data_IF_253383210747
#
_entry.id   IF_253383210747
#
_cell.length_a   1.000
_cell.length_b   1.000
_cell.length_c   1.000
_cell.angle_alpha   90.00
_cell.angle_beta   90.00
_cell.angle_gamma   90.00
#
_symmetry.space_group_name_H-M   'P 1'
#
loop_
_entity.id
_entity.type
_entity.pdbx_description
1 polymer ?
#
# COMPACT_ATOMS: atom_id res chain seq x y z
N UNK A 1 -2.63 -26.82 -19.31
CA UNK A 1 -1.67 -25.33 -19.67
C UNK A 1 -1.70 -24.17 -19.22
N UNK A 2 -0.94 -23.12 -18.44
CA UNK A 2 -1.17 -22.13 -17.81
C UNK A 2 -1.98 -21.04 -18.92
N UNK A 3 -1.56 -21.22 -19.74
CA UNK A 3 -2.26 -20.38 -21.03
C UNK A 3 -3.90 -20.16 -21.03
N UNK A 4 -4.28 -21.33 -20.75
CA UNK A 4 -5.70 -20.86 -20.87
C UNK A 4 -6.99 -21.10 -19.80
N UNK A 5 -6.42 -21.36 -18.64
CA UNK A 5 -7.02 -20.98 -17.10
C UNK A 5 -6.25 -20.30 -15.78
N UNK A 6 -5.68 -19.12 -16.45
CA UNK A 6 -5.15 -18.64 -15.14
C UNK A 6 -4.72 -16.99 -16.49
N UNK A 7 -5.21 -16.12 -15.55
CA UNK A 7 -5.14 -14.46 -16.65
C UNK A 7 -3.72 -14.45 -16.96
N UNK A 8 -2.92 -13.94 -17.75
CA UNK A 8 -1.90 -13.18 -18.41
C UNK A 8 -1.18 -12.92 -18.02
N UNK A 9 -1.56 -12.02 -16.81
CA UNK A 9 -0.89 -11.28 -15.72
C UNK A 9 -0.21 -12.46 -14.91
N UNK A 10 -0.63 -13.00 -14.23
CA UNK A 10 -0.71 -14.55 -13.12
C UNK A 10 0.60 -15.35 -13.88
N UNK A 11 -0.12 -15.96 -15.17
CA UNK A 11 0.74 -16.76 -15.81
C UNK A 11 2.31 -16.40 -16.47
N UNK A 12 2.37 -14.96 -16.26
CA UNK A 12 3.54 -14.28 -16.71
C UNK A 12 4.30 -13.93 -15.21
N UNK A 13 3.45 -13.60 -14.41
CA UNK A 13 4.52 -13.61 -13.00
C UNK A 13 4.95 -15.02 -12.63
N UNK A 14 4.36 -16.12 -12.92
CA UNK A 14 4.81 -17.33 -12.34
C UNK A 14 6.08 -18.19 -13.30
N UNK A 15 5.84 -17.74 -14.44
CA UNK A 15 6.87 -17.85 -15.74
C UNK A 15 8.69 -17.77 -15.34
N UNK A 16 8.09 -15.74 -14.61
CA UNK A 16 9.00 -15.16 -13.86
C UNK A 16 9.78 -16.00 -13.06
N UNK A 17 8.71 -16.09 -12.14
CA UNK A 17 9.60 -17.08 -10.79
C UNK A 17 10.26 -18.13 -11.08
N UNK A 18 9.79 -19.25 -12.20
CA UNK A 18 10.52 -20.30 -12.24
C UNK A 18 11.47 -20.18 -13.15
N UNK A 19 11.57 -18.74 -14.09
CA UNK A 19 12.49 -19.04 -14.71
C UNK A 19 14.10 -17.84 -13.64
N UNK A 20 13.25 -17.11 -12.71
CA UNK A 20 14.06 -16.49 -11.62
C UNK A 20 14.95 -17.92 -11.25
N UNK A 21 14.47 -18.88 -10.58
CA UNK A 21 14.53 -19.96 -10.10
C UNK A 21 15.40 -20.86 -10.95
N UNK A 22 15.61 -21.10 -12.29
CA UNK A 22 16.40 -21.69 -12.72
C UNK A 22 16.99 -21.06 -13.15
N UNK A 23 17.28 -19.86 -13.00
CA UNK A 23 18.57 -19.54 -13.51
C UNK A 23 19.38 -19.99 -12.29
N UNK A 24 18.92 -19.34 -10.80
CA UNK A 24 19.71 -19.74 -9.38
C UNK A 24 20.12 -21.28 -9.50
N UNK A 25 19.22 -22.16 -9.95
CA UNK A 25 19.40 -23.70 -10.02
C UNK A 25 21.08 -24.05 -10.89
N UNK A 26 20.71 -23.49 -12.17
CA UNK A 26 21.87 -23.12 -13.20
C UNK A 26 23.12 -22.62 -12.60
N UNK A 27 23.19 -21.61 -12.07
CA UNK A 27 24.57 -20.59 -11.12
C UNK A 27 24.96 -21.65 -10.35
N UNK A 28 23.83 -22.62 -9.39
CA UNK A 28 24.59 -23.57 -8.32
C UNK A 28 24.66 -25.08 -8.86
N UNK A 29 24.90 -24.77 -10.15
CA UNK A 29 25.23 -26.13 -10.69
C UNK A 29 23.97 -27.61 -10.80
N UNK A 30 22.85 -27.04 -10.54
CA UNK A 30 21.84 -28.48 -10.31
C UNK A 30 21.22 -28.11 -11.31
N UNK A 31 21.31 -27.38 -12.51
CA UNK A 31 20.98 -27.55 -13.65
C UNK A 31 21.49 -26.86 -14.42
N UNK A 32 21.97 -28.01 -15.99
CA UNK A 32 22.73 -27.32 -17.00
C UNK A 32 22.12 -25.97 -17.68
N UNK A 33 20.60 -26.20 -17.36
CA UNK A 33 19.84 -25.17 -18.89
C UNK A 33 18.69 -24.65 -18.15
N UNK A 34 18.23 -23.88 -18.46
CA UNK A 34 16.98 -23.11 -18.08
C UNK A 34 15.84 -22.88 -19.11
N UNK A 35 14.82 -23.42 -18.83
CA UNK A 35 13.92 -23.78 -19.85
C UNK A 35 12.62 -23.00 -20.01
N UNK A 36 12.52 -22.57 -18.69
CA UNK A 36 11.77 -21.16 -18.61
C UNK A 36 12.20 -19.65 -19.14
N UNK A 37 13.18 -19.65 -20.07
CA UNK A 37 14.63 -18.79 -20.11
C UNK A 37 13.47 -17.81 -21.04
N UNK A 38 12.90 -16.75 -21.05
CA UNK A 38 12.36 -15.95 -22.29
C UNK A 38 10.74 -16.28 -22.56
N UNK A 39 10.33 -17.20 -21.95
CA UNK A 39 9.10 -17.35 -21.91
C UNK A 39 8.01 -16.14 -20.93
N UNK A 40 8.44 -15.65 -19.92
CA UNK A 40 7.97 -14.69 -19.71
C UNK A 40 7.32 -13.35 -20.99
N UNK A 41 8.58 -13.08 -21.24
CA UNK A 41 8.53 -11.89 -22.90
C UNK A 41 7.46 -12.20 -23.56
N UNK A 42 7.50 -13.57 -24.05
CA UNK A 42 6.21 -14.28 -25.12
C UNK A 42 4.50 -13.87 -24.45
N UNK A 43 4.66 -14.14 -23.23
CA UNK A 43 3.13 -13.57 -22.88
C UNK A 43 3.09 -11.89 -23.12
N UNK A 44 2.05 -11.90 -23.89
CA UNK A 44 1.05 -10.68 -24.23
C UNK A 44 0.16 -10.34 -23.39
N UNK A 45 0.85 -9.44 -22.70
CA UNK A 45 -0.38 -9.04 -22.42
C UNK A 45 -1.15 -7.80 -23.03
N UNK A 46 -2.29 -7.90 -23.14
CA UNK A 46 -3.12 -6.37 -23.58
C UNK A 46 -2.40 -5.60 -22.91
N UNK A 47 -1.88 -5.03 -23.75
CA UNK A 47 -1.75 -2.95 -23.88
C UNK A 47 -2.92 -2.64 -23.13
N UNK A 48 -3.40 -2.39 -21.88
CA UNK A 48 -4.54 -1.79 -21.94
C UNK A 48 -4.47 0.03 -22.16
N UNK A 49 -5.08 -0.08 -22.95
CA UNK A 49 -5.17 1.76 -23.82
C UNK A 49 -5.16 2.63 -22.55
N UNK A 50 -4.91 3.74 -22.25
CA UNK A 50 -4.88 4.56 -21.43
C UNK A 50 -6.57 4.83 -21.23
N UNK A 51 -7.24 4.27 -22.23
CA UNK A 51 -8.69 4.51 -22.36
C UNK A 51 -9.63 3.40 -21.33
N UNK A 52 -8.72 2.54 -21.86
CA UNK A 52 -10.09 1.29 -20.34
C UNK A 52 -9.07 1.32 -18.82
N UNK A 53 -8.53 2.36 -19.14
CA UNK A 53 -7.94 2.64 -17.34
C UNK A 53 -8.07 3.88 -16.34
N UNK A 54 -9.72 4.62 -17.32
CA UNK A 54 -9.70 5.62 -16.55
C UNK A 54 -10.27 5.34 -15.19
N UNK A 55 -9.00 5.87 -14.55
CA UNK A 55 -9.50 6.46 -12.74
C UNK A 55 -10.49 7.15 -12.79
N UNK A 56 -10.99 6.35 -11.96
CA UNK A 56 -12.82 7.43 -11.71
C UNK A 56 -12.40 7.85 -9.91
N UNK A 57 -11.18 8.40 -9.59
CA UNK A 57 -11.41 8.83 -7.94
C UNK A 57 -12.84 9.19 -7.54
N UNK A 58 -12.77 9.22 -5.99
CA UNK A 58 -14.07 9.68 -5.92
C UNK A 58 -14.00 11.28 -5.57
N UNK A 59 -15.37 12.04 -6.07
CA UNK A 59 -15.71 13.38 -6.24
C UNK A 59 -15.47 13.74 -4.69
N UNK A 60 -15.10 15.08 -4.07
CA UNK A 60 -15.13 15.71 -2.63
C UNK A 60 -16.71 15.07 -2.15
N UNK A 61 -17.55 15.39 -2.90
CA UNK A 61 -18.89 14.88 -2.12
C UNK A 61 -18.87 13.26 -1.97
N UNK A 62 -18.25 12.09 -2.63
CA UNK A 62 -18.46 10.81 -2.26
C UNK A 62 -17.90 10.98 -1.23
N UNK A 63 -16.22 11.53 -1.20
CA UNK A 63 -15.38 11.54 0.15
C UNK A 63 -16.41 11.79 1.13
N UNK A 64 -16.91 12.99 1.21
CA UNK A 64 -17.55 13.58 2.44
C UNK A 64 -18.67 12.63 2.90
N UNK A 65 -19.22 11.63 2.14
CA UNK A 65 -20.70 10.57 2.22
C UNK A 65 -19.80 9.70 2.83
N UNK A 66 -18.86 9.04 2.31
CA UNK A 66 -18.02 8.28 2.85
C UNK A 66 -17.24 8.03 4.22
N UNK A 67 -16.85 9.67 4.50
CA UNK A 67 -16.51 9.80 5.95
C UNK A 67 -17.36 10.05 6.99
N UNK A 68 -18.87 10.54 6.28
CA UNK A 68 -20.10 10.44 7.17
C UNK A 68 -20.75 9.09 7.64
N UNK A 69 -20.75 8.32 6.38
CA UNK A 69 -20.93 6.97 6.71
C UNK A 69 -19.94 6.37 8.08
N UNK A 70 -18.83 6.57 7.79
CA UNK A 70 -18.01 5.87 8.72
C UNK A 70 -18.36 6.51 10.59
N UNK A 71 -18.34 7.92 10.38
CA UNK A 71 -18.33 8.27 11.67
C UNK A 71 -20.22 8.25 12.42
N UNK A 72 -20.63 7.76 11.53
CA UNK A 72 -22.05 7.28 11.78
C UNK A 72 -22.32 6.12 12.42
N UNK A 73 -21.08 5.10 11.79
CA UNK A 73 -21.50 3.60 11.65
C UNK A 73 -21.35 3.29 13.55
N UNK A 74 -22.11 1.79 13.56
CA UNK A 74 -22.00 1.47 14.90
C UNK A 74 -20.70 0.79 15.21
N UNK A 75 -20.25 -0.15 13.88
CA UNK A 75 -19.08 -0.79 14.06
C UNK A 75 -17.75 -0.28 13.73
N UNK A 76 -18.10 0.77 12.70
CA UNK A 76 -16.79 1.04 12.19
C UNK A 76 -16.28 2.80 12.11
N UNK A 77 -17.02 3.27 12.92
CA UNK A 77 -16.52 5.12 13.34
C UNK A 77 -15.57 4.54 14.09
N UNK A 78 -14.51 4.00 14.50
CA UNK A 78 -13.08 3.78 14.78
C UNK A 78 -12.07 3.75 13.89
N UNK A 79 -12.88 3.50 12.59
CA UNK A 79 -11.79 3.85 11.57
C UNK A 79 -12.00 4.94 10.85
N UNK A 80 -13.13 5.89 11.57
CA UNK A 80 -13.29 7.24 10.61
C UNK A 80 -12.28 8.10 10.33
N UNK A 81 -11.26 8.06 11.93
CA UNK A 81 -10.13 9.39 11.35
C UNK A 81 -9.20 8.48 10.91
N UNK A 82 -9.02 7.13 10.47
CA UNK A 82 -8.31 6.66 9.53
C UNK A 82 -8.18 6.89 8.21
N UNK A 83 -9.25 6.74 8.20
CA UNK A 83 -10.17 7.23 7.03
C UNK A 83 -9.85 8.70 5.75
N UNK A 84 -10.21 9.13 7.21
CA UNK A 84 -10.20 10.79 6.92
C UNK A 84 -8.86 11.00 6.81
N UNK A 85 -7.60 10.43 7.63
CA UNK A 85 -6.46 10.76 7.67
C UNK A 85 -5.70 9.96 5.99
N UNK A 86 -6.06 8.85 5.28
CA UNK A 86 -5.95 8.62 4.23
C UNK A 86 -6.29 10.03 2.94
N UNK A 87 -7.55 10.32 3.00
CA UNK A 87 -7.72 11.07 2.33
C UNK A 87 -6.96 12.28 2.50
N UNK A 88 -6.84 12.84 3.33
CA UNK A 88 -5.87 14.21 3.26
C UNK A 88 -4.74 14.68 3.43
N UNK A 89 -4.09 13.22 3.02
CA UNK A 89 -2.61 12.77 3.18
C UNK A 89 -2.34 11.99 2.07
N UNK A 90 -3.01 11.49 1.58
CA UNK A 90 -2.91 10.33 0.15
C UNK A 90 -1.76 9.44 0.47
N UNK A 91 -1.11 8.79 1.84
CA UNK A 91 -0.73 8.54 2.14
C UNK A 91 -1.05 6.57 2.28
N UNK A 92 0.14 5.76 2.33
CA UNK A 92 -0.79 4.08 2.21
C UNK A 92 -1.08 4.03 3.66
N UNK A 93 -2.15 2.86 3.45
CA UNK A 93 -2.68 2.60 4.24
C UNK A 93 -1.70 1.80 5.68
N UNK A 94 -0.81 1.35 4.86
CA UNK A 94 0.36 0.86 6.07
C UNK A 94 1.35 1.67 6.59
N UNK A 95 1.07 3.09 6.59
CA UNK A 95 1.86 4.22 6.97
C UNK A 95 0.90 4.75 7.87
N UNK A 96 -0.11 4.89 7.60
CA UNK A 96 -1.53 5.36 8.87
C UNK A 96 -1.54 4.83 9.78
N UNK A 97 -1.65 3.66 9.81
CA UNK A 97 -2.01 2.22 10.70
C UNK A 97 -0.52 2.37 11.32
N UNK A 98 0.61 2.88 11.15
CA UNK A 98 2.32 2.99 12.01
C UNK A 98 2.30 4.09 12.32
N UNK A 99 1.54 5.28 12.34
CA UNK A 99 1.39 6.20 12.89
C UNK A 99 0.88 6.53 14.32
N UNK A 100 1.99 7.32 15.14
CA UNK A 100 2.31 7.80 16.44
C UNK A 100 2.81 9.07 16.68
N UNK A 101 2.02 9.71 17.60
CA UNK A 101 1.82 10.70 18.15
C UNK A 101 3.28 11.29 18.06
N UNK A 102 4.24 11.03 18.11
CA UNK A 102 6.19 11.25 18.38
C UNK A 102 5.92 11.77 17.01
N UNK A 103 5.82 11.15 15.56
CA UNK A 103 6.19 11.21 14.39
C UNK A 103 5.47 12.98 14.17
N UNK A 104 3.80 13.45 15.10
CA UNK A 104 3.34 14.33 14.21
C UNK A 104 4.01 15.81 15.20
N UNK A 105 4.55 16.65 14.92
CA UNK A 105 5.00 17.95 15.25
C UNK A 105 3.81 19.01 14.69
N UNK A 106 4.38 20.40 15.14
CA UNK A 106 3.17 21.48 15.03
C UNK A 106 2.77 21.20 13.43
N UNK A 107 3.64 21.73 12.46
CA UNK A 107 3.37 22.04 11.32
C UNK A 107 3.83 20.53 10.03
N UNK A 108 3.70 19.24 10.42
CA UNK A 108 4.58 18.10 9.72
C UNK A 108 4.22 17.25 10.47
N UNK A 109 3.49 16.12 10.02
CA UNK A 109 3.89 14.50 10.01
C UNK A 109 4.83 13.68 9.52
N UNK A 110 5.98 13.35 9.94
CA UNK A 110 6.73 12.47 9.59
C UNK A 110 6.50 10.77 9.02
N UNK A 111 6.31 10.59 7.94
CA UNK A 111 6.25 9.14 7.73
C UNK A 111 7.41 8.44 7.77
N UNK A 112 7.57 7.66 8.92
CA UNK A 112 9.30 6.82 9.17
C UNK A 112 9.10 5.20 8.98
N UNK A 113 7.48 4.88 9.35
CA UNK A 113 7.05 3.72 9.40
C UNK A 113 6.24 2.93 8.62
N UNK A 114 5.60 1.61 8.56
CA UNK A 114 5.09 0.89 7.89
C UNK A 114 4.49 -0.82 8.71
N UNK A 115 3.26 -0.86 8.71
CA UNK A 115 2.73 -2.24 9.31
C UNK A 115 2.64 -2.86 8.23
N UNK A 116 3.52 -4.07 8.42
CA UNK A 116 3.37 -4.79 7.44
C UNK A 116 3.29 -6.39 7.64
N UNK A 117 2.95 -7.32 6.88
CA UNK A 117 2.27 -8.15 7.07
C UNK A 117 3.79 -9.19 6.96
N UNK A 118 4.41 -10.12 7.75
CA UNK A 118 5.72 -10.65 7.40
C UNK A 118 5.32 -12.43 7.60
N UNK A 119 4.10 -12.48 6.98
CA UNK A 119 3.93 -13.87 6.77
C UNK A 119 3.34 -14.74 7.98
N UNK A 120 3.94 -13.97 9.14
CA UNK A 120 3.79 -15.05 10.30
C UNK A 120 2.58 -14.17 11.41
N UNK A 121 2.71 -12.91 10.75
CA UNK A 121 1.56 -11.86 11.64
C UNK A 121 2.48 -10.71 11.43
N UNK A 122 1.15 -9.41 11.65
CA UNK A 122 1.97 -7.58 11.58
C UNK A 122 2.93 -7.55 12.35
N UNK A 123 4.06 -6.89 11.78
CA UNK A 123 5.02 -6.08 12.14
C UNK A 123 5.48 -4.93 12.13
N UNK A 124 5.94 -3.81 12.88
CA UNK A 124 6.22 -2.55 12.32
C UNK A 124 7.44 -2.57 11.39
N UNK A 125 7.71 -2.03 10.71
CA UNK A 125 8.94 -2.13 9.77
C UNK A 125 9.64 -0.66 10.01
N UNK A 126 10.23 -0.22 10.05
CA UNK A 126 11.08 1.35 9.81
C UNK A 126 11.63 1.17 8.41
N UNK A 127 11.32 2.49 7.83
CA UNK A 127 11.01 2.77 6.63
C UNK A 127 9.80 2.68 5.49
N UNK A 128 9.59 3.20 4.40
CA UNK A 128 8.63 3.17 3.81
C UNK A 128 9.27 2.52 2.35
N UNK A 129 7.74 1.99 1.68
CA UNK A 129 8.42 1.27 0.45
C UNK A 129 9.23 1.77 -0.53
N UNK A 130 9.49 2.87 -1.10
CA UNK A 130 10.60 3.41 -1.86
C UNK A 130 11.24 4.08 -0.95
N UNK A 131 11.40 4.83 0.11
CA UNK A 131 12.12 5.54 0.67
C UNK A 131 12.41 5.59 2.29
N UNK A 132 13.36 5.78 3.03
CA UNK A 132 13.49 5.36 4.47
C UNK A 132 12.55 6.63 5.14
N UNK A 133 11.94 7.86 5.04
CA UNK A 133 10.88 8.57 5.28
C UNK A 133 10.87 10.12 4.58
N UNK A 134 9.53 10.37 4.91
CA UNK A 134 9.14 11.36 4.50
C UNK A 134 8.34 12.51 5.41
N UNK A 135 8.37 13.91 5.25
CA UNK A 135 7.30 14.75 6.13
C UNK A 135 6.49 14.98 4.54
N UNK A 136 4.99 15.17 5.93
CA UNK A 136 3.98 15.73 4.97
C UNK A 136 3.19 16.89 5.62
N UNK A 137 3.32 17.84 5.03
CA UNK A 137 2.49 19.34 5.98
C UNK A 137 1.11 18.94 6.77
N UNK A 138 1.06 19.89 7.53
CA UNK A 138 -0.72 19.94 8.10
C UNK A 138 -0.97 21.33 7.55
N UNK A 139 -1.78 21.23 6.89
CA UNK A 139 -2.78 21.85 6.12
C UNK A 139 -4.30 22.20 7.83
N UNK A 140 -4.62 23.07 7.23
CA UNK A 140 -5.86 23.32 8.29
C UNK A 140 -7.19 22.32 8.47
N UNK A 141 -7.09 21.22 7.51
CA UNK A 141 -7.84 20.51 7.66
C UNK A 141 -8.01 19.17 8.36
N UNK A 142 -5.98 18.91 8.49
CA UNK A 142 -5.49 17.97 8.83
C UNK A 142 -5.25 18.83 10.40
N UNK A 143 -4.81 19.76 10.39
CA UNK A 143 -5.06 19.94 12.34
C UNK A 143 -6.02 19.86 12.86
N UNK A 144 -7.24 20.08 12.11
CA UNK A 144 -8.33 19.94 12.65
C UNK A 144 -8.62 18.52 13.42
N UNK A 145 -8.77 17.50 12.75
CA UNK A 145 -8.59 16.08 12.11
C UNK A 145 -7.62 15.61 13.85
N UNK A 146 -6.48 16.01 13.90
CA UNK A 146 -4.91 15.59 14.62
C UNK A 146 -6.04 16.47 16.36
N UNK A 147 -6.21 17.28 15.89
CA UNK A 147 -6.90 18.24 17.40
C UNK A 147 -8.47 17.54 17.85
N UNK A 148 -8.79 16.49 17.21
CA UNK A 148 -10.42 15.77 17.77
C UNK A 148 -10.10 14.57 18.06
N UNK A 149 -9.31 14.21 17.33
CA UNK A 149 -8.21 12.67 17.81
C UNK A 149 -7.71 12.78 18.93
N UNK A 150 -6.78 14.02 19.56
CA UNK A 150 -5.70 14.34 20.45
C UNK A 150 -6.39 13.43 21.48
N UNK A 151 -5.37 11.90 22.34
CA UNK A 151 -5.84 11.66 23.85
C UNK A 151 -5.20 12.37 24.62
N UNK A 152 -6.53 12.58 25.35
CA UNK A 152 -6.18 13.53 26.64
C UNK A 152 -4.82 13.21 27.47
N UNK A 153 -4.47 11.99 27.53
CA UNK A 153 -3.05 11.39 28.07
C UNK A 153 -2.18 10.89 26.78
N UNK A 154 -1.10 11.83 26.12
CA UNK A 154 -0.72 11.49 25.43
C UNK A 154 0.92 10.57 26.44
N UNK A 155 0.77 9.51 26.01
CA UNK A 155 1.99 8.46 25.89
C UNK A 155 3.45 9.43 25.50
N UNK A 156 4.16 9.37 25.64
CA UNK A 156 5.39 9.95 24.65
C UNK A 156 6.11 8.66 24.87
N UNK A 157 6.07 7.83 24.25
CA UNK A 157 7.00 6.52 23.99
C UNK A 157 7.63 6.75 22.80
#
# INVERSE_FOLDING_TARGET
MLIGHVPADSTKRILTQLSTCCKWAKKSGILDTNRFEGMAADIKRKKVSNEEFEIFPFTHQERDLILKAFKQNRYYNSYAAMVESLFLTGCRPSEVVALRWKHVNETSISFERSRVYSGHGYTLKDGLKTQRARKFPINAQLAKLLAEIKPEHMQRE
#
